data_IF_402904275911
#
_entry.id   IF_402904275911
#
_cell.length_a   1.000
_cell.length_b   1.000
_cell.length_c   1.000
_cell.angle_alpha   90.00
_cell.angle_beta   90.00
_cell.angle_gamma   90.00
#
_symmetry.space_group_name_H-M   'P 1'
#
loop_
_entity.id
_entity.type
_entity.pdbx_description
1 polymer ?
#
# COMPACT_ATOMS: atom_id res chain seq x y z
N UNK A 1 -27.71 -7.78 -8.00
CA UNK A 1 -27.22 -8.90 -7.98
C UNK A 1 -26.51 -9.09 -6.47
N UNK A 2 -26.76 -9.38 -5.47
CA UNK A 2 -26.20 -9.74 -4.12
C UNK A 2 -24.93 -10.38 -4.69
N UNK A 3 -23.62 -10.22 -4.84
CA UNK A 3 -22.80 -11.28 -4.38
C UNK A 3 -22.99 -12.41 -3.46
N UNK A 4 -22.46 -13.55 -3.95
CA UNK A 4 -22.58 -14.68 -3.08
C UNK A 4 -21.60 -14.37 -1.95
N UNK A 5 -22.45 -14.57 -0.26
CA UNK A 5 -21.44 -14.04 0.58
C UNK A 5 -21.02 -15.53 0.73
N UNK A 6 -19.98 -15.69 0.20
CA UNK A 6 -19.14 -16.75 0.61
C UNK A 6 -18.89 -16.57 2.34
N UNK A 7 -19.94 -17.57 2.86
CA UNK A 7 -19.62 -18.06 4.39
C UNK A 7 -17.99 -18.19 4.73
N UNK A 8 -17.67 -17.17 5.32
CA UNK A 8 -16.16 -17.06 6.42
C UNK A 8 -15.89 -18.51 6.74
N UNK A 9 -15.43 -19.35 6.22
CA UNK A 9 -14.93 -20.39 6.47
C UNK A 9 -14.46 -20.51 7.63
N UNK A 10 -14.26 -21.37 9.59
CA UNK A 10 -13.85 -21.06 10.63
C UNK A 10 -12.43 -21.17 10.37
N UNK A 11 -11.76 -20.07 10.18
CA UNK A 11 -10.44 -20.37 10.23
C UNK A 11 -9.82 -20.15 11.61
N UNK A 12 -8.64 -20.89 11.54
CA UNK A 12 -8.21 -20.41 12.94
C UNK A 12 -7.79 -18.68 13.47
N UNK A 13 -7.80 -18.24 14.80
CA UNK A 13 -7.55 -17.12 14.88
C UNK A 13 -5.69 -16.79 14.55
N UNK A 14 -4.88 -17.85 14.40
CA UNK A 14 -3.50 -17.32 14.06
C UNK A 14 -3.36 -18.82 13.35
N UNK A 15 -2.05 -18.37 12.10
CA UNK A 15 -2.20 -19.50 10.93
C UNK A 15 -0.51 -19.27 10.43
N UNK A 16 -0.11 -20.08 10.28
CA UNK A 16 1.18 -19.89 9.45
C UNK A 16 1.34 -19.07 8.18
N UNK A 17 2.43 -19.02 7.07
CA UNK A 17 1.97 -19.08 5.74
C UNK A 17 1.73 -20.61 5.24
N UNK A 18 2.64 -21.38 5.19
CA UNK A 18 2.66 -22.81 4.95
C UNK A 18 0.86 -23.63 4.95
N UNK A 19 0.36 -23.02 6.42
CA UNK A 19 -0.92 -23.45 6.71
C UNK A 19 -2.18 -22.18 5.76
N UNK A 20 -1.46 -21.14 5.11
CA UNK A 20 -2.14 -20.52 4.59
C UNK A 20 -2.35 -20.83 2.67
N UNK A 21 -1.47 -21.36 2.42
CA UNK A 21 -1.07 -21.95 1.38
C UNK A 21 -1.76 -22.96 1.00
N UNK A 22 -2.12 -24.33 2.10
CA UNK A 22 -3.23 -24.99 1.93
C UNK A 22 -4.68 -24.52 2.09
N UNK A 23 -5.16 -22.81 2.45
CA UNK A 23 -6.37 -22.80 2.62
C UNK A 23 -7.40 -22.30 0.47
N UNK A 24 -8.27 -22.76 0.34
CA UNK A 24 -8.17 -22.77 -0.86
C UNK A 24 -8.51 -20.81 -1.31
N UNK A 25 -8.12 -20.72 -2.84
CA UNK A 25 -6.95 -19.72 -3.24
C UNK A 25 -7.86 -18.31 -3.11
N UNK A 26 -9.43 -18.60 -3.35
CA UNK A 26 -10.36 -17.56 -3.35
C UNK A 26 -10.39 -16.90 -1.90
N UNK A 27 -10.57 -18.06 -0.76
CA UNK A 27 -10.20 -17.56 0.36
C UNK A 27 -8.91 -17.04 1.37
N UNK A 28 -8.24 -17.65 0.83
CA UNK A 28 -6.92 -17.15 0.82
C UNK A 28 -6.18 -15.29 0.45
N UNK A 29 -6.72 -15.52 -0.55
CA UNK A 29 -7.21 -14.03 -1.46
C UNK A 29 -7.95 -12.90 -0.76
N UNK A 30 -8.52 -13.30 0.34
CA UNK A 30 -9.09 -11.85 1.13
C UNK A 30 -8.54 -12.04 3.02
N UNK A 31 -6.92 -12.38 3.28
CA UNK A 31 -6.47 -13.12 4.13
C UNK A 31 -5.18 -12.01 4.10
N UNK A 32 -4.96 -11.21 5.12
CA UNK A 32 -3.64 -11.22 5.34
C UNK A 32 -2.90 -11.73 6.44
N UNK A 33 -1.93 -11.79 6.78
CA UNK A 33 -1.16 -12.15 7.99
C UNK A 33 -0.42 -11.59 8.91
N UNK A 34 -1.31 -10.99 10.14
CA UNK A 34 -0.50 -9.87 11.14
C UNK A 34 0.67 -10.22 11.82
N UNK A 35 1.34 -10.83 11.61
CA UNK A 35 2.56 -11.75 12.48
C UNK A 35 1.68 -12.83 13.15
N UNK A 36 1.30 -13.80 12.08
CA UNK A 36 0.56 -14.82 12.21
C UNK A 36 -0.80 -14.39 12.22
N UNK A 37 -1.39 -13.78 12.70
CA UNK A 37 -3.01 -13.54 13.06
C UNK A 37 -3.39 -13.13 11.32
N UNK A 38 -4.73 -13.81 11.90
CA UNK A 38 -5.32 -14.29 10.44
C UNK A 38 -6.63 -12.62 10.44
N UNK A 39 -6.29 -11.75 9.18
CA UNK A 39 -7.33 -10.83 9.27
C UNK A 39 -7.64 -10.95 8.01
N UNK A 40 -8.99 -10.49 7.81
CA UNK A 40 -10.19 -10.42 6.99
C UNK A 40 -9.85 -9.23 6.01
N UNK A 41 -9.49 -9.25 4.65
CA UNK A 41 -9.47 -8.21 3.46
C UNK A 41 -10.80 -8.59 3.14
N UNK A 42 -11.64 -7.17 3.21
CA UNK A 42 -12.85 -7.06 2.20
C UNK A 42 -12.36 -6.28 0.91
N UNK A 43 -13.27 -6.86 -0.42
CA UNK A 43 -12.91 -6.62 -1.67
C UNK A 43 -13.48 -5.09 -1.92
N UNK A 44 -12.93 -4.08 -1.77
CA UNK A 44 -13.36 -3.24 -2.31
C UNK A 44 -14.27 -2.71 -3.57
N UNK A 45 -15.38 -1.53 -4.03
CA UNK A 45 -15.64 -1.75 -4.86
C UNK A 45 -14.99 -1.45 -6.39
N UNK A 46 -15.82 -1.39 -7.56
CA UNK A 46 -15.41 -2.22 -8.89
C UNK A 46 -14.33 -0.36 -9.07
N UNK A 47 -15.03 0.64 -8.72
CA UNK A 47 -13.91 1.54 -8.17
C UNK A 47 -12.56 1.72 -8.14
N UNK A 48 -12.09 1.28 -6.59
CA UNK A 48 -11.49 0.52 -6.03
C UNK A 48 -10.38 0.23 -7.57
N UNK A 49 -10.69 -0.86 -7.75
CA UNK A 49 -9.60 -1.45 -9.01
C UNK A 49 -9.21 -0.84 -10.38
N UNK A 50 -10.37 0.26 -10.64
CA UNK A 50 -10.03 1.57 -11.60
C UNK A 50 -9.12 2.32 -11.52
N UNK A 51 -9.12 3.06 -10.07
CA UNK A 51 -8.23 4.12 -9.58
C UNK A 51 -6.93 3.28 -8.77
N UNK A 52 -6.53 2.14 -8.49
CA UNK A 52 -5.44 1.42 -8.50
C UNK A 52 -4.52 1.04 -9.71
N UNK A 53 -5.54 0.63 -10.52
CA UNK A 53 -5.01 0.22 -12.06
C UNK A 53 -4.39 1.65 -12.86
N UNK A 54 -5.28 3.01 -12.59
CA UNK A 54 -5.18 4.11 -13.02
C UNK A 54 -3.68 4.83 -12.29
N UNK A 55 -3.69 4.64 -11.23
CA UNK A 55 -2.24 5.27 -10.42
C UNK A 55 -0.86 4.08 -11.05
N UNK A 56 -1.32 2.50 -10.91
CA UNK A 56 -0.15 1.79 -11.81
C UNK A 56 -0.22 2.28 -12.97
N UNK A 57 -0.34 2.65 -13.91
CA UNK A 57 -0.08 3.28 -15.01
C UNK A 57 0.53 4.78 -14.98
N UNK A 58 0.26 5.37 -14.26
CA UNK A 58 0.82 7.04 -13.71
C UNK A 58 2.30 6.60 -13.22
N UNK A 59 2.24 5.57 -12.29
CA UNK A 59 3.77 5.49 -12.02
C UNK A 59 4.45 4.82 -12.26
N UNK A 60 3.99 3.11 -13.26
CA UNK A 60 4.87 3.25 -14.11
C UNK A 60 5.78 3.98 -15.49
N UNK A 61 4.84 5.17 -15.89
CA UNK A 61 5.67 6.06 -16.52
C UNK A 61 6.93 6.77 -15.60
N UNK A 62 6.71 6.95 -14.41
CA UNK A 62 7.58 7.67 -14.14
C UNK A 62 8.78 6.83 -13.51
N UNK A 63 8.54 5.56 -13.33
CA UNK A 63 9.24 4.58 -13.19
C UNK A 63 10.33 3.91 -13.89
N UNK A 64 9.93 4.29 -14.95
CA UNK A 64 10.29 4.01 -16.39
C UNK A 64 11.04 4.91 -17.01
N UNK A 65 10.80 6.24 -16.33
CA UNK A 65 11.71 7.35 -17.05
C UNK A 65 13.14 7.23 -15.56
N UNK A 66 12.90 7.17 -14.62
CA UNK A 66 14.09 6.79 -13.88
C UNK A 66 15.24 5.95 -13.94
N UNK A 67 14.40 4.66 -14.10
CA UNK A 67 15.29 3.38 -14.90
C UNK A 67 16.02 3.99 -16.24
N UNK A 68 15.54 4.98 -16.98
CA UNK A 68 16.61 5.41 -17.86
C UNK A 68 17.48 6.15 -17.71
N UNK A 69 17.36 6.71 -16.88
CA UNK A 69 18.21 8.51 -16.54
C UNK A 69 18.99 8.25 -15.29
N UNK A 70 19.16 7.42 -14.57
CA UNK A 70 19.20 6.81 -13.02
C UNK A 70 19.81 5.66 -13.26
N UNK A 71 21.43 6.05 -13.21
CA UNK A 71 22.18 4.05 -13.13
C UNK A 71 22.03 4.19 -12.31
N UNK A 72 21.81 2.61 -11.93
CA UNK A 72 21.98 1.86 -11.01
C UNK A 72 20.57 1.59 -9.98
N UNK A 73 19.68 2.38 -10.38
CA UNK A 73 18.41 2.70 -10.03
C UNK A 73 17.56 1.72 -11.54
N UNK A 74 16.47 0.73 -10.16
CA UNK A 74 15.65 -0.03 -11.51
C UNK A 74 14.22 -0.69 -10.30
N UNK A 75 13.01 0.57 -10.56
CA UNK A 75 11.76 0.19 -10.13
C UNK A 75 10.85 -0.32 -10.66
N UNK A 76 10.12 -1.23 -10.20
CA UNK A 76 9.13 -1.77 -10.68
C UNK A 76 7.46 -1.57 -10.62
N UNK A 77 6.83 -0.97 -10.76
CA UNK A 77 5.38 -0.96 -10.23
C UNK A 77 4.41 -2.19 -10.16
N UNK A 78 3.66 -2.55 -9.14
CA UNK A 78 3.06 -3.74 -9.30
C UNK A 78 1.64 -3.61 -8.48
N UNK A 79 0.55 -4.15 -8.69
CA UNK A 79 -0.17 -3.74 -7.75
C UNK A 79 -0.80 -5.72 -6.92
N UNK A 80 -1.74 -5.32 -6.09
CA UNK A 80 -2.18 -6.62 -5.26
C UNK A 80 -1.32 -7.56 -4.92
N UNK A 81 -0.22 -7.63 -5.11
CA UNK A 81 1.07 -8.67 -4.54
C UNK A 81 1.57 -8.32 -3.03
N UNK A 82 1.38 -9.38 -2.16
CA UNK A 82 2.49 -9.46 -0.75
C UNK A 82 3.40 -8.87 -0.99
N UNK A 83 3.57 -7.69 0.28
CA UNK A 83 4.89 -7.09 0.77
C UNK A 83 5.61 -7.87 2.64
N UNK A 84 6.24 -8.64 2.44
CA UNK A 84 6.41 -9.36 3.92
C UNK A 84 7.28 -8.67 4.26
N UNK A 85 6.75 -8.14 5.56
CA UNK A 85 7.36 -6.74 6.92
C UNK A 85 8.91 -7.36 6.83
N UNK A 86 8.99 -8.95 7.71
CA UNK A 86 10.26 -9.31 8.47
C UNK A 86 11.16 -9.65 7.05
N UNK A 87 12.39 -9.64 7.85
CA UNK A 87 13.54 -10.03 7.15
C UNK A 87 13.34 -11.36 6.34
N UNK A 88 12.75 -12.20 7.43
CA UNK A 88 13.15 -13.71 7.09
C UNK A 88 11.00 -14.12 7.19
N UNK A 89 11.13 -15.33 6.80
CA UNK A 89 9.46 -16.10 7.10
C UNK A 89 8.63 -14.81 6.33
N UNK A 90 7.32 -15.39 6.47
CA UNK A 90 6.04 -15.10 5.16
C UNK A 90 4.93 -15.05 6.21
N UNK A 91 4.46 -15.46 7.24
CA UNK A 91 3.85 -14.81 8.20
C UNK A 91 3.01 -13.79 8.62
N UNK A 92 4.07 -12.56 7.91
CA UNK A 92 3.89 -11.21 8.34
C UNK A 92 3.68 -10.40 7.23
N UNK A 93 3.07 -10.14 6.69
CA UNK A 93 2.77 -9.34 5.49
C UNK A 93 1.06 -8.41 4.93
N UNK A 94 1.60 -7.38 4.47
CA UNK A 94 0.20 -6.68 4.22
C UNK A 94 0.32 -6.78 2.19
N UNK A 95 -0.88 -6.97 1.97
CA UNK A 95 -1.01 -6.72 0.38
C UNK A 95 -1.72 -5.26 0.01
N UNK A 96 -0.75 -4.33 -0.08
CA UNK A 96 -1.24 -3.02 -0.78
C UNK A 96 -1.69 -2.94 -2.70
N UNK A 97 -2.65 -2.04 -2.55
CA UNK A 97 -3.35 -1.91 -3.55
C UNK A 97 -2.64 -1.47 -4.76
N UNK A 98 -1.56 -0.66 -4.61
CA UNK A 98 -0.33 -0.27 -5.41
C UNK A 98 1.53 -0.06 -4.72
N UNK A 99 2.31 -0.52 -5.01
CA UNK A 99 3.58 -0.64 -4.53
C UNK A 99 4.63 -0.27 -5.75
N UNK A 100 6.00 0.67 -5.03
CA UNK A 100 7.03 0.57 -6.27
C UNK A 100 8.20 -0.01 -5.30
N UNK A 101 8.75 -1.21 -6.09
CA UNK A 101 9.71 -1.56 -5.34
C UNK A 101 11.02 -2.09 -6.69
N UNK A 102 11.98 -2.53 -5.59
CA UNK A 102 13.25 -3.24 -6.83
C UNK A 102 13.21 -3.81 -8.03
N UNK A 103 13.66 -4.01 -8.96
CA UNK A 103 13.26 -5.08 -9.69
C UNK A 103 14.90 -6.33 -9.14
N UNK A 104 14.05 -7.27 -9.58
CA UNK A 104 14.36 -8.22 -8.75
C UNK A 104 15.64 -8.88 -9.74
N UNK A 105 16.33 -9.63 -9.61
CA UNK A 105 17.28 -9.99 -10.32
C UNK A 105 16.87 -11.43 -11.05
N UNK A 106 15.85 -12.23 -10.48
CA UNK A 106 15.14 -13.79 -10.92
C UNK A 106 13.64 -13.30 -10.83
N UNK A 107 12.87 -14.23 -11.49
CA UNK A 107 11.92 -14.39 -11.36
C UNK A 107 11.34 -15.25 -10.23
N UNK A 108 10.02 -14.96 -9.83
CA UNK A 108 8.88 -15.12 -8.69
C UNK A 108 9.47 -15.00 -7.11
N UNK A 109 10.21 -14.32 -7.56
CA UNK A 109 11.08 -13.30 -5.71
C UNK A 109 9.90 -12.70 -4.85
N UNK A 110 9.81 -13.16 -3.78
CA UNK A 110 8.86 -12.28 -2.98
C UNK A 110 9.46 -10.79 -2.58
N UNK A 111 8.43 -10.07 -2.61
CA UNK A 111 8.51 -8.58 -2.35
C UNK A 111 9.25 -9.03 -0.51
N UNK A 112 9.84 -8.16 -0.62
CA UNK A 112 10.10 -7.88 0.99
C UNK A 112 9.84 -6.18 1.02
N UNK A 113 9.94 -5.65 2.45
CA UNK A 113 9.36 -4.43 2.91
C UNK A 113 10.82 -3.43 2.63
N UNK A 114 12.02 -4.40 2.91
CA UNK A 114 13.62 -3.85 2.44
C UNK A 114 13.71 -3.60 1.24
N UNK A 115 12.82 -4.07 0.36
CA UNK A 115 13.05 -4.01 -1.20
C UNK A 115 12.20 -2.82 -1.37
N UNK A 116 11.08 -2.62 -0.96
CA UNK A 116 9.94 -1.90 -1.28
C UNK A 116 10.27 -0.08 -1.24
N UNK A 117 9.75 0.58 -1.99
CA UNK A 117 10.36 2.13 -1.89
C UNK A 117 9.04 2.88 -1.70
N UNK A 118 8.02 2.32 -2.45
CA UNK A 118 6.58 2.80 -1.88
C UNK A 118 5.30 1.74 -2.34
N UNK A 119 4.36 1.82 -0.79
CA UNK A 119 3.62 1.43 -0.87
C UNK A 119 1.87 2.13 -0.68
N UNK A 120 1.01 1.62 -1.57
CA UNK A 120 -0.19 2.50 -1.68
C UNK A 120 -1.55 1.78 -1.08
N UNK A 121 -1.99 2.23 -0.18
CA UNK A 121 -3.67 2.20 -0.39
C UNK A 121 -4.72 2.96 -1.12
N UNK A 122 -5.68 2.45 -1.57
CA UNK A 122 -6.93 2.92 -1.96
C UNK A 122 -8.24 2.84 -1.52
N UNK A 123 -8.64 3.99 -0.43
CA UNK A 123 -9.29 3.87 0.47
C UNK A 123 -11.14 4.26 0.38
N UNK A 124 -11.68 2.92 0.21
CA UNK A 124 -13.04 2.81 0.01
C UNK A 124 -13.73 3.33 0.93
N UNK A 125 -15.33 4.36 1.12
CA UNK A 125 -15.83 4.42 2.32
C UNK A 125 -16.19 3.31 3.36
N UNK A 126 -15.51 1.90 3.06
CA UNK A 126 -16.22 0.66 3.84
C UNK A 126 -14.24 -0.04 4.52
N UNK A 127 -13.37 1.29 4.61
CA UNK A 127 -11.97 0.73 5.34
C UNK A 127 -12.63 1.83 6.40
N UNK A 128 -11.80 0.92 7.43
CA UNK A 128 -12.17 1.55 9.01
C UNK A 128 -10.89 2.45 9.54
N UNK A 129 -10.79 3.98 9.97
CA UNK A 129 -9.53 4.22 10.38
C UNK A 129 -8.83 3.39 11.08
N UNK A 130 -9.45 2.70 12.06
CA UNK A 130 -8.41 2.27 12.97
C UNK A 130 -7.69 0.80 12.15
N UNK A 131 -8.19 0.10 11.27
CA UNK A 131 -7.46 -0.49 10.33
C UNK A 131 -6.47 -0.30 9.37
N UNK A 132 -6.85 1.02 9.16
CA UNK A 132 -5.89 2.04 8.25
C UNK A 132 -4.32 2.28 8.80
N UNK A 133 -4.23 2.79 10.19
CA UNK A 133 -4.17 3.33 11.09
C UNK A 133 -3.28 2.15 11.79
N UNK A 134 -3.41 1.09 11.70
CA UNK A 134 -2.90 -0.25 11.85
C UNK A 134 -1.88 -0.72 10.73
N UNK A 135 -2.18 -0.47 9.45
CA UNK A 135 -2.04 -1.23 8.39
C UNK A 135 -0.35 0.57 8.49
N UNK A 136 -0.92 1.26 8.36
CA UNK A 136 0.03 2.18 8.23
C UNK A 136 1.03 2.68 9.16
N UNK A 137 0.97 2.15 10.71
CA UNK A 137 1.97 1.57 11.18
C UNK A 137 3.09 0.29 11.51
N UNK A 138 2.27 -0.64 10.34
CA UNK A 138 2.93 -1.90 9.90
C UNK A 138 4.04 -1.49 9.16
N UNK A 139 3.29 -1.12 7.95
CA UNK A 139 4.68 -0.43 6.75
C UNK A 139 5.47 0.48 7.01
N UNK A 140 5.28 1.27 8.29
CA UNK A 140 6.20 2.37 9.01
C UNK A 140 7.37 1.57 9.83
N UNK A 141 6.91 0.50 10.31
CA UNK A 141 7.68 -0.06 11.69
C UNK A 141 8.15 -1.45 10.33
N UNK A 142 7.89 -1.53 9.23
CA UNK A 142 8.46 -2.47 8.70
C UNK A 142 9.65 -1.50 7.84
N UNK A 143 10.00 0.25 7.81
CA UNK A 143 10.69 1.10 7.34
C UNK A 143 10.71 1.36 5.47
N UNK A 144 9.03 0.53 5.26
CA UNK A 144 9.04 1.42 3.87
C UNK A 144 9.02 2.85 3.38
N UNK A 145 10.18 3.48 2.53
CA UNK A 145 10.03 4.71 2.70
C UNK A 145 9.13 5.98 2.38
N UNK A 146 7.83 5.49 1.61
CA UNK A 146 7.04 6.06 1.26
C UNK A 146 5.80 5.54 1.58
N UNK A 147 4.85 6.15 2.42
CA UNK A 147 2.94 5.28 1.90
C UNK A 147 2.12 6.83 1.17
N UNK A 148 1.46 6.03 0.50
CA UNK A 148 0.66 6.69 -0.13
C UNK A 148 -1.01 6.09 0.35
N UNK A 149 -2.23 6.93 0.69
CA UNK A 149 -3.22 7.27 0.77
C UNK A 149 -3.78 7.61 -0.28
N UNK A 150 -4.97 6.59 -0.82
CA UNK A 150 -5.87 7.32 -1.94
C UNK A 150 -7.22 7.30 -1.57
N UNK A 151 -8.09 8.40 -1.26
CA UNK A 151 -9.26 8.35 -0.68
C UNK A 151 -10.26 8.54 -1.79
N UNK A 152 -11.34 7.60 -2.04
CA UNK A 152 -12.24 7.66 -3.41
C UNK A 152 -13.40 8.79 -2.60
N UNK A 153 -13.64 9.76 -3.78
CA UNK A 153 -15.11 10.46 -3.53
C UNK A 153 -16.33 9.47 -3.21
N UNK A 154 -17.50 9.71 -2.25
CA UNK A 154 -18.22 8.93 -1.49
C UNK A 154 -19.82 9.19 -2.52
N UNK A 155 -19.97 9.63 -3.15
CA UNK A 155 -21.09 10.65 -4.43
C UNK A 155 -20.11 10.52 -5.41
N UNK A 156 -19.17 10.02 -6.12
CA UNK A 156 -18.42 10.30 -7.49
C UNK A 156 -17.37 9.29 -7.68
N UNK A 157 -17.63 8.72 -8.59
CA UNK A 157 -16.55 7.49 -9.38
C UNK A 157 -15.05 8.41 -9.37
N UNK A 158 -14.28 8.98 -8.57
CA UNK A 158 -13.41 10.22 -9.08
C UNK A 158 -12.37 9.74 -7.60
N UNK A 159 -11.36 10.05 -7.66
CA UNK A 159 -10.48 10.07 -6.41
C UNK A 159 -10.60 11.69 -5.74
N UNK A 160 -11.18 11.81 -4.38
CA UNK A 160 -11.39 12.73 -3.81
C UNK A 160 -9.57 13.42 -3.05
N UNK A 161 -9.24 12.57 -3.24
CA UNK A 161 -7.25 13.40 -2.32
C UNK A 161 -6.53 12.39 -2.13
N UNK A 162 -5.35 12.81 -2.45
CA UNK A 162 -4.03 11.78 -2.57
C UNK A 162 -3.19 12.38 -1.67
N UNK A 163 -2.80 11.72 -0.93
CA UNK A 163 -1.88 12.13 0.36
C UNK A 163 -0.16 11.28 0.47
N UNK A 164 0.69 11.60 0.59
CA UNK A 164 1.72 11.21 0.26
C UNK A 164 2.28 11.30 1.94
N UNK A 165 2.74 10.47 2.44
CA UNK A 165 3.61 10.18 3.51
C UNK A 165 5.15 9.80 3.79
N UNK A 166 6.43 10.65 4.67
CA UNK A 166 7.52 9.90 4.42
C UNK A 166 7.54 9.31 5.15
N UNK A 167 8.57 8.43 5.37
CA UNK A 167 8.79 7.72 6.72
C UNK A 167 9.83 8.61 7.85
N UNK A 168 9.31 8.78 8.80
CA UNK A 168 10.22 9.46 10.02
C UNK A 168 11.62 8.38 10.21
N UNK A 169 12.57 8.72 10.14
CA UNK A 169 14.20 8.68 10.00
C UNK A 169 14.90 8.81 11.24
N UNK A 170 14.42 9.79 12.35
CA UNK A 170 14.55 10.08 13.21
C UNK A 170 13.48 9.71 14.70
N UNK A 171 13.86 10.27 15.89
CA UNK A 171 12.68 10.88 16.59
C UNK A 171 12.65 11.98 16.61
N UNK A 172 10.74 12.44 16.84
CA UNK A 172 10.55 13.34 17.06
C UNK A 172 10.83 14.25 18.86
N UNK A 173 11.18 15.12 19.32
CA UNK A 173 11.57 15.63 20.49
C UNK A 173 9.81 15.68 21.27
N UNK A 174 10.00 14.03 22.31
CA UNK A 174 8.98 13.92 22.83
C UNK A 174 9.65 14.77 24.44
N UNK A 175 8.43 15.37 24.89
CA UNK A 175 8.42 15.77 26.27
C UNK A 175 8.62 14.64 27.31
N UNK A 176 9.34 14.85 28.35
CA UNK A 176 9.84 13.55 29.09
C UNK A 176 8.74 12.82 29.61
N UNK A 177 8.91 11.70 29.79
CA UNK A 177 7.65 10.30 29.54
C UNK A 177 7.20 10.34 28.99
N UNK A 178 7.17 11.05 27.89
CA UNK A 178 6.04 10.34 26.72
C UNK A 178 7.38 9.22 25.80
N UNK A 179 6.41 8.76 25.37
CA UNK A 179 6.74 7.57 24.48
C UNK A 179 5.79 7.28 23.07
N UNK A 180 6.88 7.23 21.82
CA UNK A 180 5.62 7.23 20.96
C UNK A 180 5.45 5.41 20.88
N UNK A 181 3.82 5.50 20.24
CA UNK A 181 3.22 4.44 20.56
C UNK A 181 3.76 3.38 19.25
N UNK A 182 4.45 3.45 18.12
CA UNK A 182 5.02 3.11 17.02
C UNK A 182 6.50 3.42 17.15
N UNK A 183 7.18 2.08 16.88
CA UNK A 183 9.14 2.70 16.74
C UNK A 183 9.40 3.45 15.58
N UNK A 184 8.37 4.02 14.81
CA UNK A 184 8.26 4.06 13.83
C UNK A 184 7.06 4.78 13.14
N UNK A 185 7.20 6.35 12.61
CA UNK A 185 6.02 6.96 12.15
C UNK A 185 6.25 7.19 11.22
N UNK A 186 5.08 7.88 9.95
CA UNK A 186 4.90 8.52 8.61
C UNK A 186 4.50 9.87 9.26
N UNK A 187 5.34 10.69 8.57
CA UNK A 187 4.62 12.36 8.23
C UNK A 187 4.07 12.91 6.67
N UNK A 188 2.66 13.49 7.05
CA UNK A 188 2.19 14.00 5.61
C UNK A 188 3.56 14.97 5.23
N UNK A 189 3.64 14.32 4.08
CA UNK A 189 4.92 15.21 3.46
C UNK A 189 4.31 15.80 2.08
N UNK A 190 2.67 15.64 1.46
CA UNK A 190 2.03 16.17 0.39
C UNK A 190 0.84 16.15 0.77
N UNK A 191 -0.48 16.57 0.29
CA UNK A 191 -2.32 16.25 0.31
C UNK A 191 -2.13 17.28 -1.30
N UNK A 192 -2.89 16.45 -2.08
CA UNK A 192 -3.64 17.02 -3.37
C UNK A 192 -5.07 16.74 -3.44
N UNK A 193 -5.87 18.07 -3.99
CA UNK A 193 -7.27 17.20 -4.37
C UNK A 193 -7.44 17.96 -5.87
N UNK A 194 -8.75 17.38 -6.59
CA UNK A 194 -8.88 18.11 -7.71
C UNK A 194 -9.45 19.70 -7.66
N UNK A 195 -9.93 19.85 -6.55
CA UNK A 195 -10.08 20.71 -6.19
C UNK A 195 -9.31 22.10 -5.85
N UNK A 196 -7.75 21.73 -5.44
CA UNK A 196 -6.64 22.77 -4.78
C UNK A 196 -5.58 22.94 -5.69
N UNK A 197 -5.63 21.33 -6.61
CA UNK A 197 -4.34 21.50 -7.41
C UNK A 197 -4.28 21.14 -9.22
N UNK A 198 -4.04 21.36 -10.19
CA UNK A 198 -4.08 21.15 -11.32
C UNK A 198 -3.99 19.35 -11.58
N UNK A 199 -2.71 19.10 -10.13
CA UNK A 199 -2.21 17.54 -10.72
C UNK A 199 -1.14 17.59 -9.15
N UNK A 200 -1.19 15.95 -9.16
CA UNK A 200 -0.09 15.44 -8.17
C UNK A 200 1.25 15.54 -8.32
N UNK A 201 1.97 16.68 -8.10
CA UNK A 201 3.40 16.83 -8.43
C UNK A 201 4.15 16.63 -6.62
N UNK A 202 4.75 15.42 -6.93
CA UNK A 202 6.33 15.54 -6.02
C UNK A 202 7.39 15.17 -6.40
N UNK A 203 8.47 15.50 -5.75
CA UNK A 203 9.91 15.27 -6.18
C UNK A 203 10.70 14.37 -5.84
N UNK A 204 9.85 13.58 -4.19
CA UNK A 204 10.33 12.42 -4.09
C UNK A 204 9.06 11.03 -3.92
N UNK A 205 9.41 9.81 -3.62
CA UNK A 205 11.02 9.18 -3.64
C UNK A 205 11.72 9.90 -5.10
N UNK A 206 11.09 9.61 -6.55
CA UNK A 206 11.84 10.40 -7.56
C UNK A 206 10.94 11.41 -8.59
N UNK A 207 10.70 12.50 -8.94
CA UNK A 207 10.16 13.42 -9.87
C UNK A 207 8.77 12.55 -10.46
N UNK A 208 7.37 12.58 -10.00
CA UNK A 208 6.40 12.37 -10.40
C UNK A 208 4.96 13.75 -10.04
N UNK A 209 4.31 13.36 -11.26
CA UNK A 209 3.59 14.70 -11.94
C UNK A 209 2.45 13.78 -12.59
N UNK A 210 1.42 13.46 -11.90
CA UNK A 210 0.07 12.99 -12.45
C UNK A 210 -1.07 14.01 -12.54
N UNK A 211 -1.68 14.36 -13.93
CA UNK A 211 -2.49 15.02 -13.97
C UNK A 211 -3.76 14.13 -13.94
N UNK A 212 -4.92 15.26 -13.27
CA UNK A 212 -6.21 14.49 -12.74
C UNK A 212 -6.71 13.64 -14.08
N UNK A 213 -6.80 14.15 -15.10
CA UNK A 213 -7.15 13.73 -16.34
C UNK A 213 -6.55 12.48 -16.55
N UNK A 214 -5.34 11.77 -16.14
CA UNK A 214 -4.69 10.85 -16.38
C UNK A 214 -5.35 9.77 -15.48
N UNK A 215 -6.55 10.29 -14.20
CA UNK A 215 -6.89 9.31 -12.96
C UNK A 215 -8.67 9.32 -13.45
N UNK A 216 -8.50 9.90 -14.50
CA UNK A 216 -10.58 10.08 -14.61
C UNK A 216 -11.32 8.23 -15.67
N UNK A 217 -12.16 8.40 -15.07
CA UNK A 217 -12.97 7.13 -15.18
C UNK A 217 -14.05 7.61 -16.21
#
# INVERSE_FOLDING_TARGET
MSQPRIERPDLPEFMTWEELEQVPEEIAAQIELWDGRVVWVRRGPAEHQIFTNRLWVALERHTREVNRTVPDECWRVTTETNVFLGSSGKSDFLTPDFLVHRCEGSPYQDIRAADTLLVGEVLSPSNTQSDMEAKKARYAGAGIPWYWEVTLARTESAIATIRAYALEIGHGDLPPGVRPLHPANYLLAGEWSPADSEEVRIDFPFPIVIGWQELEY
#
